data_IF_938105490036
#
_entry.id   IF_938105490036
#
_cell.length_a   1.000
_cell.length_b   1.000
_cell.length_c   1.000
_cell.angle_alpha   90.00
_cell.angle_beta   90.00
_cell.angle_gamma   90.00
#
_symmetry.space_group_name_H-M   'P 1'
#
loop_
_entity.id
_entity.type
_entity.pdbx_description
1 polymer ?
#
# COMPACT_ATOMS: atom_id res chain seq x y z
N UNK A 1 37.85 36.85 -31.85
CA UNK A 1 36.60 37.49 -31.42
C UNK A 1 35.72 36.43 -31.88
N UNK A 2 35.21 35.51 -31.64
CA UNK A 2 33.91 34.27 -31.67
C UNK A 2 33.07 34.31 -30.11
N UNK A 3 31.96 34.75 -30.31
CA UNK A 3 31.13 34.16 -29.13
C UNK A 3 31.10 32.47 -29.41
N UNK A 4 31.05 32.08 -28.09
CA UNK A 4 30.45 30.86 -28.13
C UNK A 4 28.99 30.86 -27.56
N UNK A 5 28.02 30.81 -27.96
CA UNK A 5 27.38 30.81 -27.24
C UNK A 5 26.49 29.76 -25.93
N UNK A 6 26.72 30.32 -24.75
CA UNK A 6 25.99 29.63 -23.41
C UNK A 6 24.52 29.62 -23.53
N UNK A 7 24.22 28.25 -24.49
CA UNK A 7 23.34 27.32 -24.44
C UNK A 7 22.77 25.99 -24.54
N UNK A 8 23.63 25.11 -24.14
CA UNK A 8 23.48 23.83 -24.57
C UNK A 8 23.54 23.08 -22.96
N UNK A 9 23.59 23.40 -22.16
CA UNK A 9 23.74 22.82 -20.84
C UNK A 9 22.08 22.41 -19.87
N UNK A 10 21.52 22.92 -20.22
CA UNK A 10 19.65 22.91 -19.98
C UNK A 10 19.11 21.93 -20.61
N UNK A 11 19.83 21.10 -21.71
CA UNK A 11 18.89 19.88 -22.53
C UNK A 11 19.39 18.70 -21.67
N UNK A 12 19.90 18.40 -21.00
CA UNK A 12 20.59 16.96 -20.80
C UNK A 12 19.97 16.63 -19.62
N UNK A 13 19.27 17.06 -18.89
CA UNK A 13 19.17 17.15 -17.51
C UNK A 13 17.36 16.90 -16.79
N UNK A 14 16.93 16.79 -18.12
CA UNK A 14 15.26 16.58 -18.44
C UNK A 14 15.09 15.36 -18.86
N UNK A 15 15.73 14.70 -19.48
CA UNK A 15 15.60 12.96 -19.91
C UNK A 15 15.83 11.48 -18.99
N UNK A 16 16.35 11.97 -17.68
CA UNK A 16 16.61 11.27 -17.10
C UNK A 16 15.86 11.06 -15.76
N UNK A 17 14.76 11.80 -15.51
CA UNK A 17 13.69 11.90 -14.73
C UNK A 17 12.40 10.65 -15.17
N UNK A 18 12.47 10.74 -16.78
CA UNK A 18 11.20 10.33 -17.34
C UNK A 18 11.05 9.01 -17.43
N UNK A 19 12.60 7.92 -17.05
CA UNK A 19 12.29 6.29 -16.93
C UNK A 19 12.00 5.48 -15.79
N UNK A 20 11.81 6.84 -14.55
CA UNK A 20 11.26 6.03 -13.66
C UNK A 20 10.41 5.57 -13.27
N UNK A 21 9.42 6.37 -13.88
CA UNK A 21 7.99 6.55 -13.42
C UNK A 21 7.13 5.26 -14.11
N UNK A 22 7.78 4.82 -15.68
CA UNK A 22 7.30 3.62 -15.77
C UNK A 22 6.96 2.46 -15.73
N UNK A 23 7.67 1.76 -14.84
CA UNK A 23 7.47 0.85 -13.95
C UNK A 23 6.58 0.36 -13.25
N UNK A 24 5.94 1.80 -13.04
CA UNK A 24 4.84 1.51 -11.84
C UNK A 24 3.43 1.35 -12.09
N UNK A 25 3.62 1.14 -13.23
CA UNK A 25 2.30 1.36 -14.18
C UNK A 25 1.33 0.08 -14.27
N UNK A 26 1.82 -0.81 -13.27
CA UNK A 26 0.53 -1.85 -12.91
C UNK A 26 0.11 -2.39 -11.31
N UNK A 27 0.44 -1.60 -10.78
CA UNK A 27 0.16 -1.56 -9.53
C UNK A 27 -1.14 -0.72 -8.81
N UNK A 28 -2.10 -1.12 -8.21
CA UNK A 28 -3.36 -0.43 -7.46
C UNK A 28 -2.67 0.58 -6.57
N UNK A 29 -3.60 1.85 -6.88
CA UNK A 29 -2.98 2.43 -5.70
C UNK A 29 -3.34 1.90 -4.02
N UNK A 30 -2.43 2.59 -3.23
CA UNK A 30 -2.77 1.57 -1.78
C UNK A 30 -4.03 1.88 -1.00
N UNK A 31 -4.54 2.89 -1.74
CA UNK A 31 -6.15 3.51 -1.46
C UNK A 31 -7.12 2.47 -1.69
N UNK A 32 -6.76 1.47 -2.63
CA UNK A 32 -7.72 0.79 -3.04
C UNK A 32 -7.35 -0.77 -2.01
N UNK A 33 -6.35 -1.03 -1.34
CA UNK A 33 -6.30 -2.10 -0.85
C UNK A 33 -7.16 -1.75 0.69
N UNK A 34 -7.79 -3.43 1.21
CA UNK A 34 -8.31 -3.36 2.69
C UNK A 34 -7.31 -4.61 3.26
N UNK A 35 -5.97 -5.21 3.02
CA UNK A 35 -5.23 -5.76 3.39
C UNK A 35 -3.91 -5.26 3.20
N UNK A 36 -3.18 -4.64 4.19
CA UNK A 36 -1.70 -4.52 3.67
C UNK A 36 -0.91 -5.47 3.21
N UNK A 37 -1.27 -7.06 3.79
CA UNK A 37 -0.55 -7.85 3.85
C UNK A 37 -0.59 -7.71 2.09
N UNK A 38 -1.39 -7.81 1.75
CA UNK A 38 -2.07 -8.35 0.15
C UNK A 38 -1.30 -7.14 -0.57
N UNK A 39 -1.24 -5.47 -0.67
CA UNK A 39 -0.59 -4.53 -0.44
C UNK A 39 1.11 -4.69 -0.85
N UNK A 40 1.53 -4.86 0.43
CA UNK A 40 2.73 -5.27 0.37
C UNK A 40 3.12 -5.96 -0.09
N UNK A 41 2.92 -7.24 -0.24
CA UNK A 41 2.96 -8.64 -1.54
C UNK A 41 2.91 -8.18 -2.82
N UNK A 42 1.79 -7.65 -3.31
CA UNK A 42 1.71 -7.27 -4.71
C UNK A 42 2.93 -5.92 -5.15
N UNK A 43 2.92 -4.67 -4.15
CA UNK A 43 4.43 -3.83 -4.10
C UNK A 43 5.35 -5.14 -4.37
N UNK A 44 5.83 -6.13 -3.73
CA UNK A 44 7.07 -7.15 -3.56
C UNK A 44 6.99 -7.45 -5.16
N UNK A 45 6.01 -7.90 -5.91
CA UNK A 45 5.85 -8.64 -7.08
C UNK A 45 5.97 -8.01 -8.27
N UNK A 46 5.39 -6.63 -8.14
CA UNK A 46 5.66 -5.45 -8.81
C UNK A 46 7.20 -5.20 -8.72
N UNK A 47 7.56 -5.20 -7.92
CA UNK A 47 9.18 -4.70 -8.07
C UNK A 47 9.95 -5.78 -8.23
N UNK A 48 9.59 -7.27 -8.03
CA UNK A 48 10.73 -8.43 -8.54
C UNK A 48 10.33 -8.49 -9.96
N UNK A 49 9.27 -8.39 -10.83
CA UNK A 49 8.93 -8.32 -12.45
C UNK A 49 9.98 -7.11 -12.52
N UNK A 50 10.37 -6.08 -12.38
CA UNK A 50 10.90 -4.67 -13.17
C UNK A 50 12.24 -5.03 -12.75
N UNK A 51 12.62 -5.94 -11.57
CA UNK A 51 14.36 -5.92 -11.71
C UNK A 51 14.76 -7.32 -10.69
N UNK A 52 15.89 -6.87 -10.15
CA UNK A 52 16.27 -7.99 -9.23
C UNK A 52 16.19 -7.88 -7.66
N UNK A 53 15.07 -7.40 -7.37
CA UNK A 53 14.13 -6.68 -6.27
C UNK A 53 14.15 -8.45 -4.99
N UNK A 54 15.07 -8.70 -4.13
CA UNK A 54 14.54 -9.58 -2.81
C UNK A 54 13.92 -9.35 -2.06
N UNK A 55 13.48 -9.80 -1.04
CA UNK A 55 12.77 -10.33 0.29
C UNK A 55 14.13 -9.20 1.34
N UNK A 56 15.42 -9.83 1.17
CA UNK A 56 16.48 -9.55 2.11
C UNK A 56 16.58 -7.60 1.69
N UNK A 57 16.61 -7.61 0.33
CA UNK A 57 17.04 -5.77 -0.30
C UNK A 57 15.47 -5.29 -0.12
N UNK A 58 14.28 -5.53 0.33
CA UNK A 58 12.99 -5.30 1.12
C UNK A 58 13.44 -4.86 2.27
N UNK A 59 13.77 -5.73 3.07
CA UNK A 59 13.56 -5.92 4.64
C UNK A 59 15.00 -4.27 4.54
N UNK A 60 16.11 -4.68 4.51
CA UNK A 60 17.37 -3.47 4.02
C UNK A 60 17.08 -2.16 4.18
N UNK A 61 15.88 -2.13 2.91
CA UNK A 61 15.56 -0.37 2.66
C UNK A 61 14.30 0.15 3.45
N UNK A 62 13.95 -0.88 4.47
CA UNK A 62 12.88 -0.73 5.34
C UNK A 62 13.73 -0.24 6.79
N UNK A 63 14.97 -0.36 6.67
CA UNK A 63 15.97 -0.37 7.71
C UNK A 63 15.95 -1.75 8.68
N UNK A 64 15.42 -2.38 8.11
CA UNK A 64 15.53 -3.73 9.04
C UNK A 64 16.86 -4.68 9.15
N UNK A 65 17.31 -5.01 10.37
CA UNK A 65 18.51 -6.46 10.44
C UNK A 65 18.22 -7.63 9.72
N UNK A 66 16.91 -8.09 9.91
CA UNK A 66 16.43 -9.72 9.75
C UNK A 66 16.16 -9.68 7.99
N UNK A 67 16.74 -10.34 7.63
CA UNK A 67 16.71 -10.43 5.50
C UNK A 67 14.97 -11.11 5.73
N UNK A 68 14.24 -11.90 6.71
CA UNK A 68 13.14 -12.17 6.16
C UNK A 68 12.30 -11.19 7.11
N UNK A 69 12.28 -10.63 7.49
CA UNK A 69 11.25 -10.31 8.56
C UNK A 69 10.01 -9.62 7.48
N UNK A 70 10.09 -8.69 6.20
CA UNK A 70 9.29 -8.30 5.18
C UNK A 70 8.37 -9.24 4.95
N UNK A 71 9.38 -10.92 4.78
CA UNK A 71 8.49 -11.81 3.73
C UNK A 71 7.46 -12.48 5.23
N UNK A 72 7.77 -12.66 6.75
CA UNK A 72 7.29 -13.08 7.68
C UNK A 72 6.18 -11.96 7.71
N UNK A 73 6.04 -10.47 7.60
CA UNK A 73 4.70 -9.87 7.68
C UNK A 73 4.04 -9.92 6.35
N UNK A 74 4.27 -10.18 4.87
CA UNK A 74 3.19 -10.39 4.37
C UNK A 74 2.57 -11.73 3.93
N UNK A 75 3.50 -13.02 4.87
CA UNK A 75 2.88 -14.16 4.96
C UNK A 75 1.52 -14.17 6.56
N UNK A 76 1.50 -13.23 7.12
CA UNK A 76 0.62 -12.94 8.30
C UNK A 76 1.25 -13.71 9.72
N UNK A 77 2.86 -14.10 9.40
CA UNK A 77 3.33 -14.42 10.59
C UNK A 77 4.06 -13.41 11.36
N UNK A 78 4.35 -12.37 11.29
CA UNK A 78 5.00 -11.05 12.09
C UNK A 78 3.85 -9.99 11.76
N UNK A 79 3.46 -8.86 12.33
CA UNK A 79 2.54 -7.83 13.07
C UNK A 79 3.61 -6.90 12.44
N UNK A 80 2.97 -5.46 12.08
CA UNK A 80 3.95 -4.33 12.21
C UNK A 80 3.52 -3.62 13.29
N UNK A 81 4.69 -3.12 14.17
CA UNK A 81 3.92 -2.10 15.05
C UNK A 81 4.64 -0.51 14.56
N UNK A 82 4.00 0.18 15.37
CA UNK A 82 3.70 1.85 14.40
C UNK A 82 4.71 2.38 13.82
N UNK A 83 5.25 2.24 14.75
CA UNK A 83 7.38 2.39 14.51
C UNK A 83 7.64 2.03 12.91
N UNK A 84 7.73 0.54 12.93
CA UNK A 84 8.11 -0.52 11.31
C UNK A 84 7.16 0.49 10.73
N UNK A 85 5.73 0.93 11.12
CA UNK A 85 4.98 0.86 9.67
C UNK A 85 5.20 1.94 8.88
N UNK A 86 5.86 3.35 9.66
CA UNK A 86 6.19 3.96 9.17
C UNK A 86 8.02 4.17 8.31
N UNK A 87 8.43 3.53 8.43
CA UNK A 87 9.38 2.88 8.38
C UNK A 87 9.10 1.68 6.82
N UNK A 88 8.29 1.39 6.81
CA UNK A 88 8.34 0.22 5.38
C UNK A 88 7.13 0.83 5.08
N UNK A 89 6.83 1.79 4.64
CA UNK A 89 5.92 3.12 4.42
C UNK A 89 7.08 3.98 3.21
N UNK A 90 7.72 4.15 3.78
CA UNK A 90 9.23 5.63 3.57
C UNK A 90 9.94 4.26 2.60
N UNK A 91 9.87 2.96 3.00
CA UNK A 91 10.80 2.44 1.74
C UNK A 91 9.93 1.67 0.19
N UNK A 92 8.71 1.95 0.84
CA UNK A 92 7.75 1.61 -0.05
C UNK A 92 7.45 2.98 -1.00
N UNK A 93 8.04 4.35 -0.59
CA UNK A 93 8.01 5.62 -1.41
C UNK A 93 6.65 6.02 -0.88
N UNK A 94 6.25 5.69 -0.37
CA UNK A 94 4.59 6.20 0.13
C UNK A 94 4.41 7.65 1.10
N UNK A 95 3.89 8.96 0.59
CA UNK A 95 4.06 10.14 1.11
C UNK A 95 2.32 10.45 1.44
N UNK A 96 2.60 11.62 2.07
CA UNK A 96 1.23 12.60 2.30
C UNK A 96 -0.02 11.74 2.66
N UNK A 97 -1.11 11.52 1.61
CA UNK A 97 -2.18 10.60 2.26
C UNK A 97 -2.06 9.41 2.12
N UNK A 98 -1.47 8.67 1.28
CA UNK A 98 -0.82 7.45 0.96
C UNK A 98 0.04 6.64 2.53
N UNK A 99 0.87 7.29 3.18
CA UNK A 99 1.45 7.09 4.34
C UNK A 99 0.24 6.87 5.40
N UNK A 100 -0.31 8.50 5.43
CA UNK A 100 -1.51 7.88 6.25
C UNK A 100 -2.86 6.57 6.45
N UNK A 101 -2.97 6.38 4.55
CA UNK A 101 -3.59 5.31 4.29
C UNK A 101 -3.36 3.74 5.18
N UNK A 102 -2.00 3.91 4.57
CA UNK A 102 -1.11 2.64 5.02
C UNK A 102 -1.06 2.77 6.51
N UNK A 103 -1.13 3.91 7.08
CA UNK A 103 -1.16 3.87 8.83
C UNK A 103 -2.56 2.81 9.15
N UNK A 104 -3.04 3.33 8.62
CA UNK A 104 -4.16 3.15 9.52
C UNK A 104 -4.96 2.17 8.43
N UNK A 105 -4.77 1.35 7.57
CA UNK A 105 -4.76 0.14 7.07
C UNK A 105 -4.13 -1.18 7.88
N UNK A 106 -3.05 -0.67 8.33
CA UNK A 106 -2.22 -1.46 9.24
C UNK A 106 -2.93 -1.91 10.43
N UNK A 107 -3.50 -0.43 11.51
CA UNK A 107 -4.29 -0.43 12.67
C UNK A 107 -5.37 -1.53 12.22
N UNK A 108 -5.87 -1.11 11.01
CA UNK A 108 -7.29 -1.59 10.74
C UNK A 108 -6.85 -3.35 10.46
N UNK A 109 -5.66 -3.75 10.00
CA UNK A 109 -5.72 -4.99 10.02
C UNK A 109 -4.84 -5.62 11.35
N UNK A 110 -4.24 -5.20 12.37
CA UNK A 110 -3.89 -5.69 13.39
C UNK A 110 -4.61 -5.47 14.92
N UNK A 111 -6.08 -4.55 14.76
CA UNK A 111 -6.85 -3.99 15.44
C UNK A 111 -7.31 -5.55 15.87
N UNK A 112 -8.20 -6.02 17.63
CA UNK A 112 -8.38 -7.18 18.25
C UNK A 112 -9.46 -6.36 18.50
N UNK A 113 -9.70 -5.36 18.73
CA UNK A 113 -10.71 -4.27 19.35
C UNK A 113 -11.73 -3.80 17.89
N UNK A 114 -12.87 -4.35 17.86
CA UNK A 114 -13.61 -3.65 16.89
C UNK A 114 -13.64 -2.31 16.93
N UNK A 115 -14.09 -1.31 18.09
CA UNK A 115 -13.89 -0.12 17.87
C UNK A 115 -12.80 0.69 17.58
N UNK A 116 -11.69 -0.02 17.67
CA UNK A 116 -10.63 0.22 17.23
C UNK A 116 -10.36 -0.03 15.35
N UNK A 117 -10.87 -1.01 14.92
CA UNK A 117 -11.20 -1.61 14.00
C UNK A 117 -12.33 -0.28 12.94
N UNK A 118 -13.26 -0.07 13.66
CA UNK A 118 -14.17 0.83 13.14
C UNK A 118 -14.01 1.97 13.11
N UNK A 119 -12.71 2.89 13.64
CA UNK A 119 -12.20 4.28 13.73
C UNK A 119 -11.30 4.28 12.61
N UNK A 120 -10.16 2.88 12.68
CA UNK A 120 -9.51 3.09 11.52
C UNK A 120 -10.00 3.16 9.59
N UNK A 121 -10.94 2.14 9.83
CA UNK A 121 -11.78 1.78 8.93
C UNK A 121 -12.45 3.47 8.28
N UNK A 122 -12.97 4.28 9.29
CA UNK A 122 -13.41 5.51 9.32
C UNK A 122 -12.26 5.89 8.50
N UNK A 123 -11.11 6.49 9.27
CA UNK A 123 -10.32 7.29 8.82
C UNK A 123 -10.03 7.11 7.12
N UNK A 124 -9.67 5.48 6.73
CA UNK A 124 -9.10 4.99 5.83
C UNK A 124 -10.24 5.36 4.55
N UNK A 125 -11.80 5.46 5.04
CA UNK A 125 -12.72 5.85 4.25
C UNK A 125 -12.80 7.39 3.66
N UNK A 126 -12.47 8.39 4.52
CA UNK A 126 -11.96 9.31 5.00
C UNK A 126 -11.19 10.01 3.96
N UNK A 127 -9.88 9.41 4.09
CA UNK A 127 -8.51 9.68 3.11
C UNK A 127 -8.87 9.32 1.48
N UNK A 128 -9.78 8.23 1.61
CA UNK A 128 -10.14 7.57 0.42
C UNK A 128 -11.00 8.33 -0.27
N UNK A 129 -12.19 8.57 -0.11
CA UNK A 129 -13.02 10.24 -0.25
C UNK A 129 -12.39 11.30 -0.59
N UNK A 130 -11.90 12.13 0.11
CA UNK A 130 -10.64 13.40 -0.05
C UNK A 130 -9.95 12.92 -1.45
N UNK A 131 -9.37 11.91 -1.54
CA UNK A 131 -8.54 11.43 -2.81
C UNK A 131 -9.31 10.69 -3.97
N UNK A 132 -10.71 11.02 -3.92
CA UNK A 132 -11.41 10.77 -4.99
C UNK A 132 -11.67 9.16 -5.53
N UNK A 133 -10.73 8.07 -4.49
CA UNK A 133 -11.27 7.01 -4.89
C UNK A 133 -12.27 6.24 -4.46
N UNK A 134 -12.84 5.49 -5.51
CA UNK A 134 -13.74 4.00 -4.76
C UNK A 134 -13.13 4.18 -3.52
N UNK A 135 -14.74 4.04 -2.66
CA UNK A 135 -14.22 3.17 -1.30
C UNK A 135 -15.97 2.44 -1.13
N UNK A 136 -15.30 1.06 -0.64
CA UNK A 136 -17.22 0.83 -0.23
C UNK A 136 -17.38 1.21 0.57
N UNK A 137 -18.47 1.17 0.59
CA UNK A 137 -19.27 2.34 1.28
C UNK A 137 -19.66 1.80 3.13
N UNK A 138 -19.91 2.12 3.76
CA UNK A 138 -19.92 1.98 5.46
C UNK A 138 -21.21 0.55 5.59
N UNK A 139 -21.96 0.68 4.60
CA UNK A 139 -22.78 -0.38 5.20
C UNK A 139 -22.24 -1.79 4.42
N UNK A 140 -21.50 -1.50 3.76
CA UNK A 140 -20.63 -3.02 3.04
C UNK A 140 -19.74 -3.47 4.02
N UNK A 141 -19.35 -2.18 4.82
CA UNK A 141 -18.37 -2.69 6.26
C UNK A 141 -19.31 -3.79 7.05
N UNK A 142 -20.20 -3.36 7.54
CA UNK A 142 -21.14 -3.99 8.05
C UNK A 142 -21.80 -5.30 7.98
N UNK A 143 -21.45 -5.43 6.08
CA UNK A 143 -21.82 -6.43 5.71
C UNK A 143 -20.39 -7.66 5.84
N UNK A 144 -19.48 -7.04 6.20
CA UNK A 144 -18.28 -7.82 5.78
C UNK A 144 -18.27 -7.97 7.70
N UNK A 145 -18.68 -7.68 8.51
CA UNK A 145 -18.39 -7.41 10.09
C UNK A 145 -19.03 -9.25 10.31
N UNK A 146 -20.21 -9.13 10.11
CA UNK A 146 -20.85 -10.43 10.51
C UNK A 146 -20.81 -11.89 9.55
N UNK A 147 -20.09 -12.61 9.86
CA UNK A 147 -19.74 -14.09 8.94
C UNK A 147 -21.42 -14.39 8.03
N UNK A 148 -22.10 -14.16 8.80
CA UNK A 148 -23.63 -14.27 8.68
C UNK A 148 -24.22 -14.04 7.17
N UNK A 149 -24.21 -12.72 7.30
CA UNK A 149 -24.47 -12.02 5.61
C UNK A 149 -23.33 -13.00 4.57
N UNK A 150 -22.30 -13.00 4.07
CA UNK A 150 -21.98 -14.01 3.48
C UNK A 150 -22.03 -15.19 3.37
N UNK A 151 -22.74 -15.95 4.44
CA UNK A 151 -23.59 -17.39 4.58
C UNK A 151 -24.54 -16.90 3.55
N UNK A 152 -25.65 -16.42 4.36
CA UNK A 152 -26.93 -15.72 4.17
C UNK A 152 -26.88 -15.42 2.59
N UNK A 153 -26.00 -15.31 1.66
CA UNK A 153 -26.14 -14.67 0.00
C UNK A 153 -25.83 -16.00 -0.33
N UNK A 154 -25.23 -16.66 -0.23
CA UNK A 154 -24.12 -17.91 -0.68
C UNK A 154 -25.80 -18.72 -0.83
N UNK A 155 -26.61 -18.85 0.27
CA UNK A 155 -27.91 -20.04 0.28
C UNK A 155 -28.46 -19.40 0.22
N UNK A 156 -29.24 -17.94 -0.17
CA UNK A 156 -30.75 -17.67 -0.67
C UNK A 156 -30.74 -18.24 -2.04
N UNK A 157 -30.17 -18.54 -3.15
CA UNK A 157 -30.42 -19.16 -4.34
C UNK A 157 -31.05 -20.94 -3.90
N UNK A 158 -30.89 -21.37 -2.63
CA UNK A 158 -30.44 -22.48 -2.58
C UNK A 158 -31.64 -22.63 -1.50
N UNK A 159 -32.66 -21.94 -1.48
CA UNK A 159 -33.98 -21.72 -0.48
C UNK A 159 -34.92 -21.81 -1.80
N UNK A 160 -36.03 -22.81 -1.33
CA UNK A 160 -37.20 -22.97 -2.09
C UNK A 160 -37.68 -21.74 -2.24
#
# INVERSE_FOLDING_TARGET
MIFVKFSDFCVIKTLTFATAESSFIDMKSVLEYRDYHAFMQDYYDSRKKSGAFSWREFSKNAGFSSSNYMKLVCMGKSKLSKVKTAQVAKAMGLIGHEAEYFEQLVIFGNAIKDSVKKTAFLEMSRIAQEHKVRVIDSDAFQYYESWKYPVIRELAPMMP
#
